data_IF_394090499085
#
_entry.id   IF_394090499085
#
_cell.length_a   1.000
_cell.length_b   1.000
_cell.length_c   1.000
_cell.angle_alpha   90.00
_cell.angle_beta   90.00
_cell.angle_gamma   90.00
#
_symmetry.space_group_name_H-M   'P 1'
#
loop_
_entity.id
_entity.type
_entity.pdbx_description
1 polymer ?
#
# COMPACT_ATOMS: atom_id res chain seq x y z
N UNK A 1 32.89 -20.88 26.69
CA UNK A 1 32.33 -20.83 25.33
C UNK A 1 31.30 -19.89 24.96
N UNK A 2 31.37 -19.17 24.86
CA UNK A 2 30.42 -17.70 24.37
C UNK A 2 29.49 -18.58 22.43
N UNK A 3 28.55 -18.69 22.81
CA UNK A 3 27.99 -19.22 21.68
C UNK A 3 28.26 -17.96 20.49
N UNK A 4 28.49 -18.38 19.35
CA UNK A 4 28.95 -17.93 18.33
C UNK A 4 27.25 -16.71 17.79
N UNK A 5 27.71 -15.15 17.41
CA UNK A 5 26.47 -14.38 17.71
C UNK A 5 26.26 -14.93 16.07
N UNK A 6 24.98 -14.78 15.42
CA UNK A 6 24.88 -15.04 14.32
C UNK A 6 24.21 -13.92 14.01
N UNK A 7 24.27 -13.10 12.44
CA UNK A 7 23.75 -11.72 11.85
C UNK A 7 22.30 -12.16 11.37
N UNK A 8 21.81 -11.02 11.94
CA UNK A 8 20.10 -11.35 11.45
C UNK A 8 19.88 -11.24 10.61
N UNK A 9 20.61 -10.27 9.42
CA UNK A 9 20.40 -10.12 7.96
C UNK A 9 20.24 -11.59 7.16
N UNK A 10 21.53 -12.03 7.79
CA UNK A 10 21.92 -13.47 7.05
C UNK A 10 21.89 -14.73 7.24
N UNK A 11 21.64 -14.56 8.52
CA UNK A 11 22.08 -16.08 9.76
C UNK A 11 23.34 -16.43 9.41
N UNK A 12 23.81 -15.90 9.36
CA UNK A 12 25.92 -16.38 9.04
C UNK A 12 26.43 -15.87 10.50
N UNK A 13 27.17 -16.81 10.98
CA UNK A 13 27.92 -16.55 12.35
C UNK A 13 28.97 -15.18 12.12
N UNK A 14 29.16 -14.52 12.94
CA UNK A 14 29.82 -13.15 12.59
C UNK A 14 30.93 -13.45 13.71
N UNK A 15 32.32 -13.03 13.41
CA UNK A 15 33.66 -13.17 14.15
C UNK A 15 33.37 -11.72 14.55
N UNK A 16 33.96 -11.79 15.92
CA UNK A 16 34.31 -10.82 16.51
C UNK A 16 34.90 -9.65 15.92
N UNK A 17 35.38 -9.11 15.16
CA UNK A 17 36.44 -8.50 14.27
C UNK A 17 35.25 -7.49 13.16
N UNK A 18 34.08 -8.39 13.05
CA UNK A 18 33.28 -8.48 11.70
C UNK A 18 31.94 -7.50 12.79
N UNK A 19 31.59 -7.38 13.44
CA UNK A 19 30.51 -7.04 14.19
C UNK A 19 30.28 -5.71 14.74
N UNK A 20 28.28 -5.39 14.33
CA UNK A 20 27.86 -4.38 14.31
C UNK A 20 26.66 -4.67 14.63
N UNK A 21 26.75 -3.82 16.31
CA UNK A 21 25.79 -3.85 17.29
C UNK A 21 24.82 -3.01 17.18
N UNK A 22 23.23 -3.19 16.70
CA UNK A 22 22.13 -2.38 16.28
C UNK A 22 21.34 -2.66 17.58
N UNK A 23 21.31 -1.41 18.65
CA UNK A 23 20.13 -1.47 19.75
C UNK A 23 19.13 -1.51 18.84
N UNK A 24 18.19 -2.56 19.30
CA UNK A 24 16.54 -2.14 19.70
C UNK A 24 15.73 -1.40 20.32
N UNK A 25 15.31 -0.41 20.87
CA UNK A 25 14.83 0.69 21.09
C UNK A 25 13.20 0.49 21.16
N UNK A 26 12.74 0.02 22.77
CA UNK A 26 11.47 0.37 23.26
C UNK A 26 11.17 1.69 22.70
N UNK A 27 9.52 1.48 22.94
CA UNK A 27 9.20 3.55 23.14
C UNK A 27 9.20 4.44 23.92
N UNK A 28 9.61 3.87 24.78
CA UNK A 28 10.24 5.00 26.14
C UNK A 28 11.90 5.39 26.21
N UNK A 29 12.42 4.50 24.84
CA UNK A 29 13.90 4.83 24.40
C UNK A 29 15.02 3.89 25.66
N UNK A 30 14.65 2.89 26.47
CA UNK A 30 15.32 1.68 26.74
C UNK A 30 15.48 0.84 25.30
N UNK A 31 16.89 0.33 25.78
CA UNK A 31 17.25 -0.73 25.07
C UNK A 31 15.97 -2.43 25.14
N UNK A 32 15.94 -2.59 24.37
CA UNK A 32 14.55 -3.94 24.39
C UNK A 32 15.77 -5.37 24.09
N UNK A 33 16.61 -5.28 22.74
CA UNK A 33 17.40 -5.95 22.76
C UNK A 33 18.33 -5.37 21.76
N UNK A 34 19.59 -6.15 21.63
CA UNK A 34 20.85 -6.07 20.79
C UNK A 34 20.66 -6.76 19.37
N UNK A 35 20.49 -6.49 17.91
CA UNK A 35 21.00 -7.48 16.79
C UNK A 35 22.11 -7.13 16.42
N UNK A 36 22.90 -8.14 16.31
CA UNK A 36 24.17 -8.50 15.74
C UNK A 36 24.14 -8.49 13.95
N UNK A 37 25.02 -7.80 13.27
CA UNK A 37 24.86 -7.87 12.09
C UNK A 37 26.54 -7.67 11.32
N UNK A 38 26.65 -7.91 9.98
CA UNK A 38 28.08 -7.72 9.52
C UNK A 38 28.19 -6.57 9.16
N UNK A 39 29.29 -6.34 9.17
CA UNK A 39 29.54 -4.88 8.30
C UNK A 39 28.82 -4.29 7.03
N UNK A 40 29.10 -5.54 6.12
CA UNK A 40 28.76 -5.33 4.95
C UNK A 40 27.10 -5.83 4.83
N UNK A 41 26.16 -6.34 5.80
CA UNK A 41 24.87 -6.45 5.95
C UNK A 41 24.41 -5.20 6.13
N UNK A 42 24.93 -4.41 7.51
CA UNK A 42 24.81 -3.16 7.48
C UNK A 42 24.46 -1.76 6.38
N UNK A 43 25.75 -2.04 5.43
CA UNK A 43 26.19 -1.03 3.96
C UNK A 43 25.08 -1.00 3.46
N UNK A 44 24.90 -2.58 3.08
CA UNK A 44 23.31 -2.67 2.37
C UNK A 44 22.18 -1.91 2.82
N UNK A 45 21.95 -1.99 4.17
CA UNK A 45 20.37 -1.87 4.36
C UNK A 45 20.82 0.46 4.54
N UNK A 46 21.64 0.63 4.17
CA UNK A 46 22.50 2.22 4.21
C UNK A 46 22.43 2.91 5.54
N UNK A 47 22.57 1.72 6.70
CA UNK A 47 23.01 2.61 7.80
C UNK A 47 24.59 2.37 7.73
N UNK A 48 25.24 3.42 6.86
CA UNK A 48 26.31 3.97 6.99
C UNK A 48 26.69 4.97 8.38
N UNK A 49 27.49 4.63 8.86
CA UNK A 49 28.52 5.01 10.46
C UNK A 49 28.66 6.54 10.13
N UNK A 50 29.09 6.58 8.86
CA UNK A 50 29.76 8.15 8.87
C UNK A 50 29.11 9.65 8.89
N UNK A 51 27.70 9.42 9.04
CA UNK A 51 27.18 10.84 9.75
C UNK A 51 26.62 10.56 11.16
N UNK A 52 26.53 10.03 11.49
CA UNK A 52 25.78 10.05 13.15
C UNK A 52 27.14 9.60 14.05
N UNK A 53 28.21 10.87 13.64
CA UNK A 53 29.23 11.22 14.83
C UNK A 53 28.03 12.28 16.51
N UNK A 54 27.31 11.61 17.46
CA UNK A 54 27.22 12.20 18.27
C UNK A 54 25.98 12.36 18.06
N UNK A 55 24.66 11.66 19.01
CA UNK A 55 23.54 11.62 19.43
C UNK A 55 22.65 11.41 18.12
N UNK A 56 22.38 10.84 17.43
CA UNK A 56 20.85 10.69 16.87
C UNK A 56 20.00 9.20 16.90
N UNK A 57 19.43 8.89 17.82
CA UNK A 57 18.35 8.05 17.25
C UNK A 57 17.52 7.43 15.91
N UNK A 58 18.42 6.47 15.82
CA UNK A 58 17.93 5.82 14.71
C UNK A 58 16.54 5.12 14.83
N UNK A 59 15.60 6.06 14.47
CA UNK A 59 14.26 6.18 15.02
C UNK A 59 13.59 5.32 13.68
N UNK A 60 13.00 4.43 13.53
CA UNK A 60 12.69 3.55 12.52
C UNK A 60 11.22 4.13 12.95
N UNK A 61 10.56 5.38 12.05
CA UNK A 61 9.35 5.72 11.90
C UNK A 61 9.04 4.30 10.66
N UNK A 62 8.41 3.79 11.42
CA UNK A 62 7.45 2.87 11.04
C UNK A 62 6.15 4.11 10.36
N UNK A 63 6.12 5.00 10.34
CA UNK A 63 5.32 6.39 9.35
C UNK A 63 6.60 6.51 8.65
N UNK A 64 6.80 5.95 7.26
CA UNK A 64 7.63 7.16 6.59
C UNK A 64 6.14 7.61 5.76
N UNK A 65 5.75 8.72 6.59
CA UNK A 65 5.50 9.75 6.21
C UNK A 65 6.32 10.25 4.64
N UNK A 66 6.62 9.36 3.70
CA UNK A 66 7.03 9.56 2.65
C UNK A 66 5.83 10.59 1.91
N UNK A 67 7.26 12.05 2.03
CA UNK A 67 6.54 12.82 0.46
C UNK A 67 6.02 11.80 -0.74
N UNK A 68 4.91 11.05 -0.59
CA UNK A 68 4.46 10.67 -1.92
C UNK A 68 4.46 11.62 -2.82
N UNK A 69 5.13 11.33 -4.02
CA UNK A 69 5.76 12.02 -4.74
C UNK A 69 4.67 12.77 -5.45
N UNK A 70 4.17 13.84 -6.06
CA UNK A 70 3.23 14.23 -6.59
C UNK A 70 2.11 13.00 -7.18
N UNK A 71 2.59 12.60 -8.31
CA UNK A 71 2.63 11.31 -9.23
C UNK A 71 1.92 10.19 -8.21
N UNK A 72 2.60 9.83 -7.06
CA UNK A 72 1.93 8.76 -6.13
C UNK A 72 0.49 9.50 -5.35
N UNK A 73 0.42 10.42 -5.23
CA UNK A 73 -1.00 11.40 -4.94
C UNK A 73 -2.21 11.11 -5.67
N UNK A 74 -1.56 10.91 -6.78
CA UNK A 74 -2.60 11.23 -8.26
C UNK A 74 -3.47 9.74 -8.86
N UNK A 75 -2.38 8.72 -8.50
CA UNK A 75 -2.33 7.42 -8.26
C UNK A 75 -3.67 6.80 -7.56
N UNK A 76 -3.25 7.30 -6.06
CA UNK A 76 -4.30 6.67 -5.03
C UNK A 76 -5.24 7.44 -5.00
N UNK A 77 -5.44 8.88 -5.30
CA UNK A 77 -6.63 9.25 -5.64
C UNK A 77 -7.43 8.51 -6.82
N UNK A 78 -6.80 8.12 -7.92
CA UNK A 78 -7.40 7.76 -8.60
C UNK A 78 -8.30 6.15 -8.50
N UNK A 79 -7.33 5.69 -7.53
CA UNK A 79 -7.99 4.60 -7.26
C UNK A 79 -9.18 4.30 -5.84
N UNK A 80 -9.16 5.15 -5.11
CA UNK A 80 -9.85 6.08 -4.17
C UNK A 80 -11.52 6.04 -4.72
N UNK A 81 -11.36 6.97 -6.21
CA UNK A 81 -12.06 7.38 -6.78
C UNK A 81 -12.54 5.80 -7.83
N UNK A 82 -12.22 4.99 -8.20
CA UNK A 82 -12.68 3.80 -9.08
C UNK A 82 -13.54 3.32 -7.68
N UNK A 83 -12.89 2.84 -6.48
CA UNK A 83 -13.92 2.25 -5.38
C UNK A 83 -15.34 2.84 -5.13
N UNK A 84 -15.09 4.36 -5.12
CA UNK A 84 -16.52 5.36 -5.06
C UNK A 84 -17.52 4.92 -6.33
N UNK A 85 -16.42 5.38 -7.72
CA UNK A 85 -17.38 4.69 -8.73
C UNK A 85 -18.04 3.68 -8.77
N UNK A 86 -17.33 2.24 -8.55
CA UNK A 86 -18.18 1.19 -8.08
C UNK A 86 -18.89 1.06 -6.84
N UNK A 87 -19.13 1.46 -6.04
CA UNK A 87 -20.00 1.71 -5.12
C UNK A 87 -21.22 2.67 -4.95
N UNK A 88 -21.02 3.55 -5.63
CA UNK A 88 -21.85 4.69 -6.08
C UNK A 88 -23.17 3.97 -7.59
N UNK A 89 -22.13 3.30 -8.33
CA UNK A 89 -23.17 2.57 -9.66
C UNK A 89 -23.99 1.38 -9.21
N UNK A 90 -23.11 0.57 -8.17
CA UNK A 90 -24.16 -0.38 -7.73
C UNK A 90 -24.87 0.33 -6.96
N UNK A 91 -25.07 0.87 -6.08
CA UNK A 91 -26.07 1.70 -5.23
C UNK A 91 -27.17 1.82 -5.67
N UNK A 92 -26.99 3.01 -7.02
CA UNK A 92 -27.51 3.27 -7.66
C UNK A 92 -28.69 2.64 -8.61
N UNK A 93 -27.88 1.61 -9.59
CA UNK A 93 -29.01 0.46 -10.11
C UNK A 93 -29.47 -0.24 -8.88
N UNK A 94 -29.23 -1.03 -8.33
CA UNK A 94 -29.97 -0.99 -7.24
C UNK A 94 -31.27 -0.14 -6.75
N UNK A 95 -31.12 0.72 -6.67
CA UNK A 95 -32.30 1.62 -6.32
C UNK A 95 -32.85 2.16 -7.41
N UNK A 96 -32.40 1.83 -8.85
CA UNK A 96 -33.34 2.15 -9.77
C UNK A 96 -34.05 0.75 -10.14
N UNK A 97 -33.44 -0.56 -9.91
CA UNK A 97 -34.31 -2.04 -10.33
C UNK A 97 -35.30 -1.69 -9.19
N UNK A 98 -34.97 -2.01 -7.66
CA UNK A 98 -35.65 -2.30 -6.87
C UNK A 98 -36.81 -1.30 -6.04
N UNK A 99 -36.49 0.05 -6.70
CA UNK A 99 -37.06 1.50 -6.19
C UNK A 99 -37.81 2.15 -7.19
N UNK A 100 -37.96 1.75 -8.23
CA UNK A 100 -38.10 2.16 -9.29
C UNK A 100 -38.60 1.54 -10.55
N UNK A 101 -38.05 0.28 -10.62
CA UNK A 101 -38.31 -0.99 -11.76
C UNK A 101 -39.20 -1.61 -11.43
N UNK A 102 -39.17 -2.08 -10.43
CA UNK A 102 -40.54 -3.21 -9.79
C UNK A 102 -41.37 -2.62 -8.74
N UNK A 103 -42.40 -2.70 -8.84
CA UNK A 103 -43.62 -1.87 -7.67
C UNK A 103 -44.68 -2.98 -7.74
N UNK A 104 -44.65 -3.53 -6.50
CA UNK A 104 -45.56 -4.28 -5.82
C UNK A 104 -46.47 -3.75 -5.03
N UNK A 105 -47.31 -3.76 -6.21
CA UNK A 105 -48.84 -3.43 -5.59
C UNK A 105 -49.47 -4.46 -5.09
N UNK A 106 -50.52 -4.45 -3.93
CA UNK A 106 -51.13 -5.18 -2.76
C UNK A 106 -51.59 -6.66 -3.44
N UNK A 107 -51.78 -6.49 -5.22
CA UNK A 107 -52.25 -7.87 -5.94
C UNK A 107 -51.62 -7.78 -7.42
N UNK A 108 -50.55 -6.94 -7.63
CA UNK A 108 -50.10 -6.78 -9.35
C UNK A 108 -48.56 -6.15 -9.28
N UNK A 109 -47.76 -7.19 -9.60
CA UNK A 109 -46.52 -6.60 -10.19
C UNK A 109 -46.04 -5.52 -11.53
N UNK A 110 -46.36 -4.12 -11.09
CA UNK A 110 -46.10 -3.33 -12.65
C UNK A 110 -44.27 -3.48 -12.61
N UNK A 111 -43.95 -3.65 -14.08
CA UNK A 111 -42.42 -3.58 -14.40
C UNK A 111 -42.20 -1.98 -15.06
N UNK A 112 -41.48 -1.24 -14.35
CA UNK A 112 -40.97 -0.40 -15.51
C UNK A 112 -39.95 -0.85 -16.20
N UNK A 113 -40.05 -0.99 -17.53
CA UNK A 113 -38.69 -1.44 -18.03
C UNK A 113 -37.06 -0.45 -18.27
N UNK A 114 -37.67 0.56 -18.59
CA UNK A 114 -37.00 1.71 -18.77
C UNK A 114 -36.21 1.85 -17.34
N UNK A 115 -36.53 2.14 -16.27
CA UNK A 115 -35.80 1.69 -14.90
C UNK A 115 -34.79 0.21 -14.69
N UNK A 116 -35.48 -0.37 -14.95
CA UNK A 116 -34.60 -1.83 -14.89
C UNK A 116 -33.69 -1.71 -15.69
N UNK A 117 -33.45 -1.20 -17.47
CA UNK A 117 -32.49 -1.12 -18.19
C UNK A 117 -31.15 -0.03 -17.79
N UNK A 118 -31.93 1.18 -17.48
CA UNK A 118 -31.19 1.67 -16.79
C UNK A 118 -30.03 1.43 -15.50
N UNK A 119 -30.88 1.15 -14.32
CA UNK A 119 -30.62 0.31 -13.10
C UNK A 119 -29.54 -0.90 -13.64
N UNK A 120 -29.61 -1.98 -14.72
CA UNK A 120 -28.83 -2.80 -15.44
C UNK A 120 -27.55 -2.11 -16.06
N UNK A 121 -28.11 -0.95 -16.85
CA UNK A 121 -26.91 -0.02 -17.29
C UNK A 121 -25.68 0.20 -16.15
N UNK A 122 -26.40 0.85 -15.30
CA UNK A 122 -25.77 1.74 -13.95
C UNK A 122 -24.70 0.43 -13.08
N UNK A 123 -25.21 -0.88 -13.15
CA UNK A 123 -24.38 -2.03 -12.37
C UNK A 123 -23.24 -2.06 -13.54
N UNK A 124 -23.58 -2.39 -14.46
CA UNK A 124 -22.49 -3.11 -15.57
C UNK A 124 -21.90 -1.99 -15.82
N UNK A 125 -21.71 -0.52 -16.03
CA UNK A 125 -20.71 0.47 -16.07
C UNK A 125 -20.45 0.32 -14.72
N UNK A 126 -20.96 0.52 -13.57
CA UNK A 126 -19.96 0.67 -12.04
C UNK A 126 -19.09 -0.50 -12.03
N UNK A 127 -19.12 -1.71 -12.30
CA UNK A 127 -18.12 -2.92 -12.37
C UNK A 127 -17.31 -2.73 -13.64
N UNK A 128 -17.45 -2.04 -14.63
CA UNK A 128 -16.28 -2.33 -15.73
C UNK A 128 -15.37 -1.01 -15.81
N UNK A 129 -16.70 0.20 -15.42
CA UNK A 129 -15.73 1.05 -14.98
C UNK A 129 -14.76 1.11 -13.57
N UNK A 130 -15.22 0.40 -13.13
CA UNK A 130 -14.14 0.11 -11.81
C UNK A 130 -12.65 -0.41 -12.48
N UNK A 131 -13.13 -1.48 -12.60
CA UNK A 131 -12.42 -2.69 -13.84
C UNK A 131 -11.46 -1.77 -14.43
N UNK A 132 -11.85 -0.89 -15.31
CA UNK A 132 -10.83 -0.36 -16.39
C UNK A 132 -9.97 0.99 -15.45
N UNK A 133 -10.37 1.70 -14.41
CA UNK A 133 -9.80 2.18 -13.52
C UNK A 133 -8.87 1.86 -13.03
N UNK A 134 -8.91 0.19 -12.30
CA UNK A 134 -7.87 -0.23 -11.51
C UNK A 134 -6.57 -0.92 -12.52
N UNK A 135 -7.09 -1.39 -13.53
CA UNK A 135 -6.13 -1.43 -14.26
C UNK A 135 -5.32 0.17 -14.84
N UNK A 136 -5.81 1.01 -15.09
CA UNK A 136 -5.20 2.26 -15.65
C UNK A 136 -4.15 2.33 -14.36
N UNK A 137 -4.88 2.61 -13.12
CA UNK A 137 -3.93 2.29 -11.97
C UNK A 137 -2.82 1.81 -12.52
N UNK A 138 -3.01 -0.10 -12.34
CA UNK A 138 -1.81 -0.42 -12.31
C UNK A 138 -0.82 -0.04 -13.50
N UNK A 139 -1.14 0.22 -14.78
CA UNK A 139 -0.18 0.48 -15.64
C UNK A 139 0.38 2.36 -15.04
N UNK A 140 -0.32 2.81 -14.78
CA UNK A 140 0.09 4.07 -14.10
C UNK A 140 1.54 4.08 -13.04
N UNK A 141 1.29 3.07 -12.02
CA UNK A 141 2.57 2.33 -11.20
C UNK A 141 3.55 1.98 -11.84
N UNK A 142 2.97 1.11 -12.96
CA UNK A 142 4.04 0.34 -13.63
C UNK A 142 4.96 1.15 -14.37
N UNK A 143 4.75 2.51 -14.99
CA UNK A 143 5.64 3.72 -15.95
C UNK A 143 6.08 4.46 -14.91
N UNK A 144 5.96 4.62 -13.47
CA UNK A 144 6.46 5.41 -12.08
C UNK A 144 7.39 4.70 -11.53
N UNK A 145 7.29 3.22 -12.15
CA UNK A 145 8.96 2.40 -11.91
C UNK A 145 9.87 2.57 -12.61
N UNK A 146 9.18 2.23 -13.97
CA UNK A 146 10.03 2.22 -14.96
C UNK A 146 10.81 3.71 -14.91
N UNK A 147 10.10 4.56 -14.72
CA UNK A 147 10.67 6.18 -14.91
C UNK A 147 11.80 6.05 -13.25
N UNK A 148 11.66 5.31 -13.04
CA UNK A 148 12.47 5.79 -11.26
C UNK A 148 13.70 4.68 -11.15
N UNK A 149 13.80 3.57 -12.04
CA UNK A 149 14.70 3.11 -12.41
C UNK A 149 15.72 3.38 -13.37
N UNK A 150 15.19 4.14 -14.25
CA UNK A 150 16.05 4.84 -15.51
C UNK A 150 16.65 6.40 -14.95
N UNK A 151 16.05 6.96 -13.89
CA UNK A 151 16.97 7.90 -13.44
C UNK A 151 17.35 7.93 -12.32
N UNK A 152 17.69 6.62 -11.93
CA UNK A 152 18.76 5.98 -10.82
C UNK A 152 19.89 5.53 -11.67
N UNK A 153 20.45 5.24 -12.97
CA UNK A 153 21.58 5.35 -13.91
C UNK A 153 21.99 6.62 -14.23
#
# INVERSE_FOLDING_TARGET
>A
MSEPYECWLCHEPIEEDEEFQFPILNRDGSVWDIQYWHKECAKKTGVDKDKNKGKDKVVFDTHSNSEKSSEERHIEILRVFSWANLVVGILSGLILIFGYGIETRRYLTEYNPIAIFTGLFFLIEGIFGWALFMVVCSIAENLIAIRKNTSNQ
#
